data_IF_473182513131
#
_entry.id   IF_473182513131
#
_cell.length_a   1.000
_cell.length_b   1.000
_cell.length_c   1.000
_cell.angle_alpha   90.00
_cell.angle_beta   90.00
_cell.angle_gamma   90.00
#
_symmetry.space_group_name_H-M   'P 1'
#
loop_
_entity.id
_entity.type
_entity.pdbx_description
1 polymer ?
#
# COMPACT_ATOMS: atom_id res chain seq x y z
N UNK A 1 -14.57 20.60 -11.54
CA UNK A 1 -14.88 19.56 -10.54
C UNK A 1 -14.12 18.63 -10.78
N UNK A 2 -13.40 18.02 -12.00
CA UNK A 2 -12.22 17.09 -12.41
C UNK A 2 -10.59 17.84 -11.93
N UNK A 3 -10.43 18.44 -11.51
CA UNK A 3 -9.32 18.90 -11.33
C UNK A 3 -8.92 18.74 -9.76
N UNK A 4 -10.28 18.89 -9.03
CA UNK A 4 -10.04 18.68 -7.27
C UNK A 4 -10.18 17.11 -7.45
N UNK A 5 -10.45 16.39 -8.27
CA UNK A 5 -10.68 14.75 -8.58
C UNK A 5 -9.25 14.32 -8.34
N UNK A 6 -8.58 15.16 -9.60
CA UNK A 6 -7.17 14.42 -9.96
C UNK A 6 -6.21 14.78 -9.13
N UNK A 7 -6.07 15.69 -7.97
CA UNK A 7 -5.60 16.19 -7.10
C UNK A 7 -5.56 15.16 -5.79
N UNK A 8 -6.58 15.02 -5.64
CA UNK A 8 -7.19 14.06 -4.26
C UNK A 8 -6.34 12.44 -5.18
N UNK A 9 -6.51 12.57 -6.44
CA UNK A 9 -6.25 10.86 -6.72
C UNK A 9 -4.48 10.47 -6.55
N UNK A 10 -3.91 12.32 -6.95
CA UNK A 10 -2.30 12.43 -7.14
C UNK A 10 -2.10 11.89 -5.59
N UNK A 11 -2.32 12.70 -4.41
CA UNK A 11 -2.03 12.70 -3.43
C UNK A 11 -2.20 11.32 -2.57
N UNK A 12 -3.28 10.42 -2.77
CA UNK A 12 -3.89 8.76 -2.49
C UNK A 12 -2.92 8.41 -3.08
N UNK A 13 -2.56 8.18 -4.16
CA UNK A 13 -1.60 7.30 -4.91
C UNK A 13 -0.01 7.64 -3.98
N UNK A 14 0.48 9.03 -3.79
CA UNK A 14 1.82 8.84 -2.95
C UNK A 14 1.20 7.93 -2.07
N UNK A 15 0.70 8.78 -0.86
CA UNK A 15 0.20 7.85 0.25
C UNK A 15 0.42 6.61 0.50
N UNK A 16 -0.50 6.02 -0.86
CA UNK A 16 -0.36 4.50 -0.81
C UNK A 16 1.23 3.97 -1.32
N UNK A 17 2.00 4.79 -2.13
CA UNK A 17 3.52 4.08 -2.39
C UNK A 17 4.01 4.14 -1.14
N UNK A 18 3.94 5.23 -0.19
CA UNK A 18 4.38 5.35 1.24
C UNK A 18 4.14 4.78 2.45
N UNK A 19 2.80 4.11 1.93
CA UNK A 19 2.42 3.00 3.04
C UNK A 19 2.82 1.97 2.27
N UNK A 20 2.92 1.41 1.26
CA UNK A 20 3.29 -0.14 0.80
C UNK A 20 4.47 -0.41 0.89
N UNK A 21 5.91 0.80 1.01
CA UNK A 21 6.67 0.56 1.11
C UNK A 21 7.58 0.22 2.63
N UNK A 22 6.12 0.72 3.23
CA UNK A 22 6.28 0.79 4.94
C UNK A 22 6.23 -0.34 5.29
N UNK A 23 5.32 -1.39 4.45
CA UNK A 23 4.90 -2.94 4.91
C UNK A 23 5.93 -3.28 4.66
N UNK A 24 6.89 -3.59 3.75
CA UNK A 24 7.85 -4.82 3.18
C UNK A 24 8.69 -4.48 4.51
N UNK A 25 8.90 -5.52 5.17
CA UNK A 25 9.94 -6.00 6.05
C UNK A 25 9.80 -7.44 5.43
N UNK A 26 11.29 -7.94 5.56
CA UNK A 26 11.84 -8.80 4.78
C UNK A 26 12.04 -9.67 3.70
N UNK A 27 11.07 -8.96 2.69
CA UNK A 27 11.51 -9.44 1.81
C UNK A 27 12.32 -9.10 0.59
N UNK A 28 13.34 -8.48 1.42
CA UNK A 28 14.64 -8.20 0.36
C UNK A 28 15.33 -8.84 -0.46
N UNK A 29 16.36 -8.06 -1.58
CA UNK A 29 17.27 -9.43 -2.24
C UNK A 29 17.66 -10.52 -1.61
N UNK A 30 18.06 -10.80 -0.64
CA UNK A 30 18.43 -11.25 0.41
C UNK A 30 17.69 -12.65 0.27
N UNK A 31 16.18 -12.83 0.19
CA UNK A 31 15.65 -13.77 0.01
C UNK A 31 15.55 -14.53 -1.25
N UNK A 32 16.01 -13.82 -2.17
CA UNK A 32 16.41 -14.16 -3.65
C UNK A 32 17.49 -14.67 -4.07
N UNK A 33 18.73 -14.58 -3.02
CA UNK A 33 19.70 -15.28 -3.20
C UNK A 33 20.10 -16.14 -2.25
N UNK A 34 19.12 -16.95 -2.03
CA UNK A 34 19.14 -18.36 -0.90
C UNK A 34 19.41 -18.20 0.28
N UNK A 35 20.30 -16.56 0.65
CA UNK A 35 20.11 -16.71 2.12
C UNK A 35 18.73 -16.49 3.16
N UNK A 36 18.61 -17.90 3.35
CA UNK A 36 17.59 -18.64 4.42
C UNK A 36 18.05 -18.41 5.52
N UNK A 37 17.35 -17.04 6.17
CA UNK A 37 17.36 -17.07 7.95
C UNK A 37 16.55 -15.82 8.30
N UNK A 38 15.48 -15.71 7.73
CA UNK A 38 14.76 -14.61 8.24
C UNK A 38 13.79 -15.26 9.34
N UNK A 39 13.75 -15.25 9.92
CA UNK A 39 12.33 -15.53 11.27
C UNK A 39 11.18 -14.91 10.30
N UNK A 40 10.43 -16.01 10.08
CA UNK A 40 8.92 -15.78 9.48
C UNK A 40 8.21 -15.69 10.74
N UNK A 41 8.23 -13.93 11.28
CA UNK A 41 7.53 -13.88 12.43
C UNK A 41 6.31 -13.51 12.13
N UNK A 42 5.63 -14.57 12.27
CA UNK A 42 3.91 -14.48 12.63
C UNK A 42 3.83 -12.98 12.54
N UNK A 43 2.69 -12.27 11.67
CA UNK A 43 2.75 -11.11 11.66
C UNK A 43 1.59 -10.74 12.66
N UNK A 44 2.16 -10.32 14.30
CA UNK A 44 1.66 -10.26 15.24
C UNK A 44 1.32 -8.83 15.78
N UNK A 45 0.05 -7.86 15.77
CA UNK A 45 -0.38 -6.65 16.42
C UNK A 45 -0.27 -5.83 15.19
N UNK A 46 0.94 -4.84 15.48
CA UNK A 46 1.19 -3.74 14.22
C UNK A 46 0.84 -3.94 13.02
N UNK A 47 1.40 -5.13 12.42
CA UNK A 47 1.77 -5.23 11.08
C UNK A 47 0.31 -5.43 10.05
N UNK A 48 -0.06 -6.37 11.24
CA UNK A 48 -1.67 -6.67 10.76
C UNK A 48 -2.84 -5.28 10.25
N UNK A 49 -2.34 -4.33 11.35
CA UNK A 49 -3.18 -3.20 10.64
C UNK A 49 -3.30 -2.57 10.25
N UNK A 50 -1.50 -2.05 10.19
CA UNK A 50 -1.07 -1.52 9.14
C UNK A 50 -1.48 -2.06 7.65
N UNK A 51 -1.39 -3.71 7.04
CA UNK A 51 -1.79 -4.26 6.44
C UNK A 51 -3.89 -3.95 5.74
N UNK A 52 -4.34 -4.02 7.39
CA UNK A 52 -5.56 -3.81 7.03
C UNK A 52 -6.20 -2.55 6.56
N UNK A 53 -5.22 -1.47 7.00
CA UNK A 53 -5.46 -0.21 6.87
C UNK A 53 -5.27 0.48 5.23
N UNK A 54 -4.00 -0.60 4.65
CA UNK A 54 -3.58 -0.38 3.70
C UNK A 54 -4.71 -0.76 2.73
N UNK A 55 -5.60 -2.06 2.48
CA UNK A 55 -6.43 -2.70 1.97
C UNK A 55 -7.72 -1.05 2.08
N UNK A 56 -8.08 -0.98 3.13
CA UNK A 56 -8.79 0.72 3.22
C UNK A 56 -8.40 1.76 2.15
N UNK A 57 -6.99 1.45 1.79
CA UNK A 57 -7.14 2.89 1.62
C UNK A 57 -6.58 2.39 0.13
N UNK A 58 -6.25 1.73 -0.28
CA UNK A 58 -6.05 0.78 -1.84
C UNK A 58 -7.76 0.80 -2.19
N UNK A 59 -8.92 0.08 -1.75
CA UNK A 59 -9.67 0.14 -2.19
C UNK A 59 -10.61 1.76 -2.45
N UNK A 60 -10.49 3.00 -1.49
CA UNK A 60 -10.71 3.99 -1.78
C UNK A 60 -10.14 5.07 -3.00
N UNK A 61 -8.30 4.72 -2.95
CA UNK A 61 -8.18 4.89 -4.12
C UNK A 61 -8.61 4.32 -5.81
N UNK A 62 -8.86 3.40 -5.46
CA UNK A 62 -9.56 2.55 -6.91
C UNK A 62 -11.44 3.13 -7.32
N UNK A 63 -11.94 3.40 -5.96
CA UNK A 63 -13.01 4.05 -5.89
C UNK A 63 -12.95 5.41 -6.54
N UNK A 64 -12.22 6.42 -6.19
CA UNK A 64 -11.85 7.70 -6.68
C UNK A 64 -11.30 7.53 -8.23
N UNK A 65 -10.57 6.49 -8.18
CA UNK A 65 -9.94 6.11 -9.33
C UNK A 65 -11.17 6.32 -10.63
N UNK A 66 -12.04 4.98 -10.62
CA UNK A 66 -13.01 5.05 -11.12
C UNK A 66 -14.15 6.02 -11.15
N UNK A 67 -14.62 7.00 -10.25
CA UNK A 67 -15.12 7.80 -10.32
C UNK A 67 -14.67 9.43 -11.39
N UNK A 68 -13.33 9.06 -11.16
CA UNK A 68 -12.73 9.93 -11.97
C UNK A 68 -12.34 9.37 -13.83
N UNK A 69 -12.37 8.21 -13.98
CA UNK A 69 -12.64 8.22 -15.53
C UNK A 69 -14.02 8.07 -15.97
N UNK A 70 -15.08 7.84 -15.01
CA UNK A 70 -16.42 8.10 -15.72
C UNK A 70 -17.32 8.78 -15.56
N UNK A 71 -16.94 10.03 -14.47
CA UNK A 71 -17.03 11.65 -14.84
C UNK A 71 -16.17 12.23 -15.55
#
# INVERSE_FOLDING_TARGET
>A
MQTILTIVQMILGVLLILVVLLQQKGAGLGAAFGGGGGVESTRRGSDLVLFRATIGISFAFFLISLALVIL
#
